data_IF_840189635273
#
_entry.id   IF_840189635273
#
_cell.length_a   1.000
_cell.length_b   1.000
_cell.length_c   1.000
_cell.angle_alpha   90.00
_cell.angle_beta   90.00
_cell.angle_gamma   90.00
#
_symmetry.space_group_name_H-M   'P 1'
#
loop_
_entity.id
_entity.type
_entity.pdbx_description
1 polymer ?
#
# COMPACT_ATOMS: atom_id res chain seq x y z
N UNK A 1 -29.80 13.08 23.59
CA UNK A 1 -29.05 14.01 24.97
C UNK A 1 -27.65 13.16 25.68
N UNK A 2 -26.68 12.57 25.13
CA UNK A 2 -25.58 11.61 25.52
C UNK A 2 -25.10 12.63 26.75
N UNK A 3 -25.30 12.44 28.00
CA UNK A 3 -24.86 12.75 29.39
C UNK A 3 -23.74 12.20 29.68
N UNK A 4 -22.50 13.23 29.01
CA UNK A 4 -20.80 13.12 29.49
C UNK A 4 -20.86 12.44 30.77
N UNK A 5 -20.39 11.27 30.70
CA UNK A 5 -19.11 11.03 31.70
C UNK A 5 -18.19 11.99 32.03
N UNK A 6 -17.85 12.04 33.34
CA UNK A 6 -16.45 12.88 33.85
C UNK A 6 -15.34 13.31 33.01
N UNK A 7 -14.88 14.07 32.59
CA UNK A 7 -13.56 14.40 31.82
C UNK A 7 -12.31 13.11 32.42
N UNK A 8 -11.98 12.27 32.15
CA UNK A 8 -10.67 11.98 31.93
C UNK A 8 -9.75 12.80 31.28
N UNK A 9 -9.37 13.39 31.41
CA UNK A 9 -8.47 14.90 30.46
C UNK A 9 -7.58 13.78 29.89
N UNK A 10 -7.94 13.59 28.69
CA UNK A 10 -7.23 12.10 27.76
C UNK A 10 -5.57 13.07 27.73
N UNK A 11 -4.73 12.68 28.53
CA UNK A 11 -3.63 13.43 27.95
C UNK A 11 -2.71 13.63 26.79
N UNK A 12 -1.78 14.48 26.75
CA UNK A 12 -1.06 14.38 25.30
C UNK A 12 -0.26 13.22 25.28
N UNK A 13 -0.72 11.88 25.96
CA UNK A 13 -0.06 10.53 25.97
C UNK A 13 -0.80 10.16 24.18
N UNK A 14 0.58 9.87 23.66
CA UNK A 14 0.22 9.47 22.44
C UNK A 14 -0.40 7.89 22.15
N UNK A 15 -0.32 6.86 23.44
CA UNK A 15 -1.18 5.95 23.68
C UNK A 15 -2.85 5.99 23.85
N UNK A 16 -3.10 7.18 24.60
CA UNK A 16 -4.71 6.94 25.13
C UNK A 16 -5.38 8.01 23.59
N UNK A 17 -4.49 9.17 23.07
CA UNK A 17 -5.24 9.48 22.10
C UNK A 17 -5.37 8.49 21.09
N UNK A 18 -4.61 7.40 20.71
CA UNK A 18 -4.49 6.07 19.65
C UNK A 18 -5.82 5.77 20.03
N UNK A 19 -6.26 4.83 21.01
CA UNK A 19 -7.50 4.40 21.87
C UNK A 19 -8.70 5.52 21.29
N UNK A 20 -8.00 6.74 21.80
CA UNK A 20 -9.61 7.84 21.55
C UNK A 20 -9.51 7.70 19.98
N UNK A 21 -8.84 7.93 18.84
CA UNK A 21 -8.79 8.03 17.36
C UNK A 21 -9.52 6.50 17.10
N UNK A 22 -9.41 5.80 17.63
CA UNK A 22 -9.77 4.18 17.13
C UNK A 22 -11.18 4.17 17.67
N UNK A 23 -11.77 4.23 18.46
CA UNK A 23 -13.08 4.45 19.08
C UNK A 23 -14.16 5.04 18.32
N UNK A 24 -13.84 6.98 18.05
CA UNK A 24 -14.37 7.51 17.46
C UNK A 24 -13.88 7.80 16.14
N UNK A 25 -12.80 7.43 15.16
CA UNK A 25 -12.53 7.52 14.51
C UNK A 25 -11.93 9.40 14.13
N UNK A 26 -11.07 9.96 12.85
CA UNK A 26 -10.79 11.12 13.34
C UNK A 26 -12.01 11.90 12.95
N UNK A 27 -12.80 11.52 12.37
CA UNK A 27 -14.20 12.34 12.10
C UNK A 27 -15.16 13.04 13.00
N UNK A 28 -14.86 11.80 14.09
CA UNK A 28 -15.82 12.30 15.39
C UNK A 28 -15.19 12.28 16.95
N UNK A 29 -14.05 13.27 16.87
CA UNK A 29 -13.09 14.06 17.52
C UNK A 29 -13.95 15.23 18.12
N UNK A 30 -14.07 15.64 19.18
CA UNK A 30 -14.87 17.05 20.26
C UNK A 30 -13.28 17.83 19.56
N UNK A 31 -14.32 19.33 19.21
CA UNK A 31 -13.51 20.57 19.00
C UNK A 31 -12.46 20.68 19.88
N UNK A 32 -12.70 20.54 21.27
CA UNK A 32 -12.35 21.19 22.38
C UNK A 32 -11.18 20.38 22.47
N UNK A 33 -11.26 19.72 21.84
CA UNK A 33 -9.67 18.11 21.94
C UNK A 33 -8.68 18.37 20.44
N UNK A 34 -9.69 18.58 19.42
CA UNK A 34 -8.75 18.98 17.94
C UNK A 34 -8.21 20.31 18.40
N UNK A 35 -8.71 21.50 18.99
CA UNK A 35 -7.95 22.76 19.87
C UNK A 35 -6.88 22.65 20.23
N UNK A 36 -6.67 21.44 21.31
CA UNK A 36 -5.57 21.26 21.85
C UNK A 36 -4.70 20.50 21.24
N UNK A 37 -5.01 19.62 20.40
CA UNK A 37 -4.22 19.13 19.71
C UNK A 37 -3.05 19.64 18.75
N UNK A 38 -3.99 20.75 17.85
CA UNK A 38 -3.59 21.62 17.60
C UNK A 38 -2.08 22.63 17.80
N UNK A 39 -2.60 22.79 19.20
CA UNK A 39 -1.60 23.37 19.92
C UNK A 39 -0.47 22.39 20.34
N UNK A 40 -0.30 21.61 20.95
CA UNK A 40 0.45 20.18 21.00
C UNK A 40 1.47 19.73 19.77
N UNK A 41 0.64 20.12 18.66
CA UNK A 41 1.47 19.90 17.13
C UNK A 41 2.19 20.79 17.39
N UNK A 42 2.05 22.63 16.95
CA UNK A 42 3.13 23.62 17.13
C UNK A 42 4.26 23.58 18.49
N UNK A 43 3.48 23.15 19.55
CA UNK A 43 5.01 22.98 20.48
C UNK A 43 5.61 21.92 20.74
N UNK A 44 5.29 20.33 20.33
CA UNK A 44 6.43 19.15 20.00
C UNK A 44 7.35 19.30 19.19
N UNK A 45 8.02 19.11 19.00
CA UNK A 45 9.57 18.54 18.30
C UNK A 45 9.55 16.89 17.98
N UNK A 46 9.15 16.32 18.31
CA UNK A 46 9.05 14.73 17.91
C UNK A 46 8.55 14.50 16.58
N UNK A 47 8.73 14.17 15.69
CA UNK A 47 8.89 13.69 14.72
C UNK A 47 8.38 12.71 13.91
N UNK A 48 7.32 12.07 15.22
CA UNK A 48 6.61 10.62 14.90
C UNK A 48 4.83 11.27 16.10
N UNK A 49 5.25 12.21 17.00
CA UNK A 49 4.28 12.82 17.22
C UNK A 49 4.01 14.04 16.01
N UNK A 50 4.49 14.64 15.41
CA UNK A 50 4.18 15.30 14.59
C UNK A 50 3.70 14.76 13.41
N UNK A 51 3.81 13.94 12.88
CA UNK A 51 3.47 13.04 11.82
C UNK A 51 2.47 12.72 11.71
N UNK A 52 1.85 12.18 13.11
CA UNK A 52 0.82 10.93 13.95
C UNK A 52 -0.12 12.73 14.06
N UNK A 53 -0.05 13.33 14.89
CA UNK A 53 -1.22 14.59 14.78
C UNK A 53 -1.53 15.43 13.66
N UNK A 54 -0.48 15.91 12.69
CA UNK A 54 -0.74 16.10 11.38
C UNK A 54 -2.34 15.16 10.79
N UNK A 55 -2.03 13.91 10.37
CA UNK A 55 -2.99 13.14 10.18
C UNK A 55 -3.88 12.95 11.22
N UNK A 56 -4.25 13.09 11.99
CA UNK A 56 -5.28 13.10 12.84
C UNK A 56 -6.09 14.79 12.28
N UNK A 57 -5.26 15.74 12.68
CA UNK A 57 -5.89 16.94 12.59
C UNK A 57 -6.61 17.23 11.06
N UNK A 58 -6.26 16.68 9.81
CA UNK A 58 -5.88 17.08 8.35
C UNK A 58 -7.92 16.33 7.92
N UNK A 59 -7.73 14.95 9.03
CA UNK A 59 -9.05 14.61 8.78
C UNK A 59 -9.27 13.53 7.57
N UNK A 60 -10.66 13.55 7.02
CA UNK A 60 -10.31 11.90 6.55
C UNK A 60 -9.72 11.91 5.02
N UNK A 61 -8.87 13.35 4.57
CA UNK A 61 -8.00 13.28 3.59
C UNK A 61 -6.56 12.46 3.86
N UNK A 62 -5.93 11.89 5.27
CA UNK A 62 -4.81 11.79 5.87
C UNK A 62 -5.13 10.25 5.96
N UNK A 63 -6.11 9.74 6.03
CA UNK A 63 -7.05 8.40 6.33
C UNK A 63 -5.91 7.32 6.60
N UNK A 64 -4.56 7.10 5.21
CA UNK A 64 -3.87 6.25 5.52
C UNK A 64 -2.87 6.44 6.17
N UNK A 65 -2.53 7.65 7.11
CA UNK A 65 -1.00 7.81 7.82
C UNK A 65 0.17 7.78 7.05
N UNK A 66 0.19 7.96 5.94
CA UNK A 66 1.23 7.59 4.93
C UNK A 66 2.75 8.30 5.41
N UNK A 67 2.76 9.78 6.13
CA UNK A 67 3.98 10.15 6.27
C UNK A 67 4.24 9.52 7.31
N UNK A 68 3.58 9.10 8.88
CA UNK A 68 3.97 8.53 10.17
C UNK A 68 4.19 7.13 9.26
N UNK A 69 3.72 6.89 8.22
CA UNK A 69 4.20 5.26 8.16
C UNK A 69 5.22 4.90 7.37
N UNK A 70 5.91 5.98 6.49
CA UNK A 70 7.31 6.09 6.03
C UNK A 70 7.89 6.52 7.23
N UNK A 71 7.79 6.97 7.65
CA UNK A 71 8.58 7.40 9.16
C UNK A 71 8.99 6.42 9.87
N UNK A 72 8.03 5.22 10.58
CA UNK A 72 7.97 4.16 11.21
C UNK A 72 8.79 3.37 10.42
N UNK A 73 8.47 3.38 8.79
CA UNK A 73 9.05 2.21 7.84
C UNK A 73 11.07 2.56 7.99
N UNK A 74 11.12 3.69 7.59
CA UNK A 74 12.48 4.59 7.96
C UNK A 74 13.37 4.04 9.08
N UNK A 75 12.74 4.39 10.22
CA UNK A 75 13.17 4.33 11.61
C UNK A 75 13.28 3.13 12.08
N UNK A 76 12.67 1.81 11.39
CA UNK A 76 12.91 0.26 11.50
C UNK A 76 13.50 -0.26 10.34
N UNK A 77 14.42 0.23 9.43
CA UNK A 77 15.15 0.10 8.22
C UNK A 77 14.74 -0.55 7.53
N UNK A 78 13.33 -0.72 7.14
CA UNK A 78 12.49 -1.72 6.51
C UNK A 78 12.15 -1.15 5.03
N UNK A 79 12.14 -2.01 4.13
CA UNK A 79 12.08 -2.09 2.86
C UNK A 79 10.46 -1.30 2.70
N UNK A 80 10.04 -1.25 1.32
CA UNK A 80 8.43 -0.66 1.44
C UNK A 80 8.04 -2.36 1.11
N UNK A 81 8.74 -3.19 0.98
CA UNK A 81 8.12 -5.02 0.89
C UNK A 81 7.72 -5.20 1.90
N UNK A 82 9.06 -5.31 2.74
CA UNK A 82 9.12 -5.57 4.10
C UNK A 82 8.12 -5.14 5.15
N UNK A 83 8.08 -3.72 4.64
CA UNK A 83 6.76 -2.84 5.40
C UNK A 83 5.82 -3.42 4.66
N UNK A 84 5.12 -3.93 3.63
CA UNK A 84 3.89 -4.14 2.66
C UNK A 84 3.29 -5.56 3.32
N UNK A 85 4.59 -6.21 3.58
CA UNK A 85 4.21 -7.56 4.26
C UNK A 85 3.93 -7.51 6.04
N UNK A 86 4.64 -6.63 6.72
CA UNK A 86 3.99 -6.69 7.84
C UNK A 86 2.37 -6.12 8.09
N UNK A 87 2.78 -5.29 7.63
CA UNK A 87 1.51 -4.52 7.40
C UNK A 87 -0.08 -5.65 7.23
N UNK A 88 -0.16 -6.42 6.09
CA UNK A 88 -0.67 -7.53 5.77
C UNK A 88 -0.55 -8.86 7.09
N UNK A 89 0.46 -8.62 7.37
CA UNK A 89 0.29 -9.77 9.23
C UNK A 89 -0.29 -9.19 10.18
N UNK A 90 -0.27 -8.09 10.46
CA UNK A 90 -1.24 -7.23 11.40
C UNK A 90 -2.80 -7.20 11.06
N UNK A 91 -3.09 -7.24 9.78
CA UNK A 91 -4.22 -7.58 9.21
C UNK A 91 -4.93 -8.91 9.98
N UNK A 92 -3.77 -10.46 9.70
CA UNK A 92 -3.91 -11.25 9.80
C UNK A 92 -4.09 -11.91 11.71
N UNK A 93 -3.52 -10.86 12.72
CA UNK A 93 -3.20 -10.74 13.94
C UNK A 93 -4.85 -10.13 14.20
N UNK A 94 -4.88 -8.70 13.73
CA UNK A 94 -6.54 -8.52 14.00
C UNK A 94 -7.29 -8.93 13.47
N UNK A 95 -7.42 -10.19 12.28
CA UNK A 95 -8.96 -10.74 12.27
C UNK A 95 -8.90 -11.68 13.64
N UNK A 96 -7.86 -12.31 13.93
CA UNK A 96 -7.90 -13.44 14.62
C UNK A 96 -7.87 -12.83 15.93
N UNK A 97 -7.87 -11.66 16.39
CA UNK A 97 -8.29 -11.59 17.81
C UNK A 97 -9.69 -11.13 18.08
N UNK A 98 -10.67 -11.31 17.25
CA UNK A 98 -11.92 -11.04 17.18
C UNK A 98 -12.77 -12.20 16.76
N UNK A 99 -13.92 -11.92 17.97
CA UNK A 99 -15.19 -12.67 17.79
C UNK A 99 -15.93 -12.15 16.74
N UNK A 100 -16.13 -12.92 15.43
CA UNK A 100 -16.45 -12.16 14.61
C UNK A 100 -17.79 -13.00 14.32
N UNK A 101 -18.81 -11.59 13.81
CA UNK A 101 -20.53 -12.07 13.48
C UNK A 101 -20.49 -12.74 12.26
N UNK A 102 -19.23 -12.92 11.09
CA UNK A 102 -19.21 -13.43 10.09
C UNK A 102 -18.43 -14.17 9.66
N UNK A 103 -18.19 -15.55 10.48
CA UNK A 103 -16.70 -16.18 10.93
C UNK A 103 -16.44 -16.68 9.00
N UNK A 104 -17.50 -16.80 8.17
CA UNK A 104 -16.71 -16.77 6.75
C UNK A 104 -16.08 -15.76 5.87
N UNK A 105 -16.57 -15.16 6.25
CA UNK A 105 -16.02 -14.01 6.04
C UNK A 105 -14.12 -13.39 6.19
N UNK A 106 -14.07 -13.43 7.55
CA UNK A 106 -13.07 -13.57 8.64
C UNK A 106 -12.05 -14.31 8.01
N UNK A 107 -12.67 -15.77 7.87
CA UNK A 107 -12.00 -17.28 7.36
C UNK A 107 -11.19 -16.85 6.19
N UNK A 108 -12.01 -16.27 4.87
CA UNK A 108 -11.57 -15.70 3.95
C UNK A 108 -10.82 -14.94 3.61
N UNK A 109 -10.77 -13.52 4.44
CA UNK A 109 -9.60 -13.00 4.68
C UNK A 109 -8.81 -12.81 4.94
N UNK A 110 -8.51 -13.67 6.09
CA UNK A 110 -7.21 -14.61 6.65
C UNK A 110 -5.97 -15.37 5.89
N UNK A 111 -7.10 -15.93 4.60
CA UNK A 111 -6.49 -16.70 4.24
C UNK A 111 -5.86 -16.31 3.02
N UNK A 112 -6.90 -15.13 2.49
CA UNK A 112 -6.07 -14.31 1.19
C UNK A 112 -4.85 -13.29 1.73
N UNK A 113 -4.59 -12.80 3.07
CA UNK A 113 -3.89 -12.07 3.11
C UNK A 113 -2.77 -13.00 4.10
N UNK A 114 -2.64 -14.28 4.36
CA UNK A 114 -1.70 -15.38 4.89
C UNK A 114 -1.15 -15.89 3.39
N UNK A 115 -2.06 -15.74 2.06
CA UNK A 115 -1.10 -16.01 0.82
C UNK A 115 -0.50 -14.82 -0.01
N UNK A 116 -0.81 -14.03 0.57
CA UNK A 116 -0.05 -12.67 0.15
C UNK A 116 1.25 -12.72 1.21
N UNK A 117 1.56 -12.90 1.80
CA UNK A 117 2.55 -13.12 3.49
C UNK A 117 3.63 -14.19 2.68
N UNK A 118 2.80 -15.44 2.20
CA UNK A 118 3.75 -16.44 1.52
C UNK A 118 4.40 -16.29 0.86
N UNK A 119 3.81 -15.55 -0.44
CA UNK A 119 4.06 -14.77 -1.29
C UNK A 119 5.51 -13.79 -1.61
N UNK A 120 5.20 -12.76 -0.75
CA UNK A 120 6.26 -12.10 0.13
C UNK A 120 7.50 -12.89 0.75
N UNK A 121 7.49 -13.50 1.60
CA UNK A 121 8.28 -14.38 2.06
C UNK A 121 8.51 -15.27 1.49
N UNK A 122 8.43 -15.87 0.69
CA UNK A 122 8.86 -17.03 -0.38
C UNK A 122 8.46 -18.19 0.12
N UNK A 123 7.56 -18.64 0.78
CA UNK A 123 7.25 -19.73 2.47
C UNK A 123 6.27 -20.28 1.79
N UNK A 124 5.93 -21.23 2.05
CA UNK A 124 4.45 -22.24 1.51
C UNK A 124 3.70 -21.56 2.66
N UNK A 125 2.43 -21.70 2.31
CA UNK A 125 1.27 -21.03 3.14
C UNK A 125 0.83 -22.19 4.54
N UNK A 126 1.49 -23.22 4.24
CA UNK A 126 0.96 -24.11 5.31
C UNK A 126 2.72 -24.19 6.47
N UNK A 127 3.27 -23.20 6.08
CA UNK A 127 4.68 -22.86 6.89
C UNK A 127 4.91 -20.99 7.38
N UNK A 128 3.85 -20.44 6.98
CA UNK A 128 4.14 -19.74 7.34
C UNK A 128 3.61 -18.90 8.70
N UNK A 129 5.47 -18.74 9.30
CA UNK A 129 5.12 -17.82 10.38
C UNK A 129 4.86 -16.21 10.24
N UNK A 130 3.80 -15.39 11.10
CA UNK A 130 3.95 -14.41 11.20
C UNK A 130 4.59 -13.44 11.07
N UNK A 131 5.59 -12.21 10.57
CA UNK A 131 6.21 -11.42 10.71
C UNK A 131 6.01 -10.82 11.80
N UNK A 132 6.56 -10.26 12.94
CA UNK A 132 6.26 -9.40 14.08
C UNK A 132 7.18 -8.12 13.85
N UNK A 133 6.78 -6.78 13.97
CA UNK A 133 7.24 -5.85 13.78
C UNK A 133 8.67 -5.79 14.59
N UNK A 134 9.77 -5.38 14.13
CA UNK A 134 11.08 -5.51 15.06
C UNK A 134 10.90 -4.34 16.29
N UNK A 135 11.46 -4.63 16.88
CA UNK A 135 11.49 -4.09 18.09
C UNK A 135 12.14 -2.62 18.35
N UNK A 136 11.94 -1.73 19.32
CA UNK A 136 12.97 -0.36 19.25
C UNK A 136 11.91 0.81 19.50
N UNK A 137 12.58 2.06 19.27
CA UNK A 137 11.47 3.03 18.97
C UNK A 137 10.40 3.48 18.08
N UNK A 138 10.47 2.98 17.05
CA UNK A 138 9.33 2.81 16.22
C UNK A 138 7.76 1.90 16.08
N UNK A 139 8.33 1.10 17.18
CA UNK A 139 7.45 -0.26 16.92
C UNK A 139 6.24 0.42 18.02
N UNK A 140 6.10 1.29 19.20
CA UNK A 140 4.72 1.87 19.27
C UNK A 140 4.06 2.42 18.59
N UNK A 141 4.53 3.18 17.75
CA UNK A 141 4.09 3.89 16.27
C UNK A 141 3.51 3.53 15.36
N UNK A 142 3.98 2.10 15.09
CA UNK A 142 3.56 1.07 13.85
C UNK A 142 1.60 0.80 14.06
N UNK A 143 1.23 0.71 15.41
CA UNK A 143 -0.13 0.69 15.35
C UNK A 143 -0.68 1.62 15.39
N UNK A 144 -0.12 2.76 15.33
CA UNK A 144 -0.85 4.34 15.34
C UNK A 144 -0.97 4.41 14.03
N UNK A 145 -0.45 3.79 13.13
CA UNK A 145 -0.19 4.43 11.32
C UNK A 145 -1.77 4.21 10.91
N UNK A 146 -2.33 3.25 11.28
CA UNK A 146 -3.97 2.94 11.02
C UNK A 146 -4.48 3.88 11.75
N UNK A 147 -5.33 4.50 11.07
CA UNK A 147 -6.42 5.94 11.57
C UNK A 147 -7.79 5.27 10.62
N UNK A 148 -8.46 4.96 11.30
CA UNK A 148 -10.01 4.26 10.76
C UNK A 148 -10.81 5.70 10.78
N UNK A 149 -11.16 5.62 9.88
CA UNK A 149 -12.29 7.18 9.14
C UNK A 149 -13.41 7.00 10.50
N UNK A 150 -13.83 5.71 10.67
CA UNK A 150 -15.09 5.54 11.74
C UNK A 150 -14.93 4.51 12.54
N UNK A 151 -15.13 4.08 13.40
CA UNK A 151 -14.77 3.35 14.13
C UNK A 151 -14.98 1.64 14.17
N UNK A 152 -15.43 1.43 12.96
CA UNK A 152 -15.72 0.17 12.44
C UNK A 152 -14.66 -0.70 12.15
N UNK A 153 -15.02 -2.41 12.79
CA UNK A 153 -13.96 -3.18 12.16
C UNK A 153 -13.25 -3.17 11.23
N UNK A 154 -13.72 -2.62 9.59
CA UNK A 154 -13.78 -2.89 8.62
C UNK A 154 -12.44 -2.10 8.77
N UNK A 155 -12.33 -0.76 8.96
CA UNK A 155 -11.77 0.58 8.68
C UNK A 155 -10.33 -0.25 8.68
N UNK A 156 -10.03 -0.94 10.00
CA UNK A 156 -8.68 -0.61 9.87
C UNK A 156 -8.13 -1.65 9.35
N UNK A 157 -8.56 -3.03 9.22
CA UNK A 157 -8.05 -3.99 7.77
C UNK A 157 -8.24 -3.07 6.43
N UNK A 158 -9.07 -2.14 6.11
CA UNK A 158 -9.15 -1.18 4.91
C UNK A 158 -7.46 -0.37 4.63
N UNK A 159 -7.67 0.34 6.13
CA UNK A 159 -6.58 1.52 6.12
C UNK A 159 -4.81 0.92 5.82
N UNK A 160 -4.84 -0.71 6.68
CA UNK A 160 -3.69 -1.80 5.94
C UNK A 160 -3.11 -2.20 4.96
N UNK A 161 -4.44 -2.56 4.25
CA UNK A 161 -4.42 -3.05 2.61
C UNK A 161 -4.21 -2.46 1.67
N UNK A 162 -4.81 -1.11 2.35
CA UNK A 162 -4.47 0.37 1.31
C UNK A 162 -2.73 0.44 1.67
N UNK A 163 -2.17 1.11 2.79
CA UNK A 163 -1.17 1.38 2.99
C UNK A 163 -0.15 0.06 2.74
N UNK A 164 -0.16 -1.12 2.80
CA UNK A 164 0.25 -2.26 1.56
C UNK A 164 0.72 -2.07 0.32
N UNK A 165 -0.73 -1.36 -0.12
CA UNK A 165 -0.59 -1.32 -1.80
C UNK A 165 -0.27 0.11 -1.87
N UNK A 166 -0.10 0.90 -1.25
CA UNK A 166 0.65 2.11 -1.35
C UNK A 166 2.26 1.67 -1.30
N UNK A 167 3.00 0.98 -0.17
CA UNK A 167 4.32 0.82 -0.40
C UNK A 167 4.86 -0.23 -1.29
N UNK A 168 3.78 -1.00 -2.49
CA UNK A 168 4.20 -2.02 -3.36
C UNK A 168 4.34 -0.71 -4.48
N UNK A 169 3.47 0.17 -4.29
CA UNK A 169 3.26 1.42 -5.76
C UNK A 169 5.06 2.27 -5.38
N UNK A 170 5.14 2.41 -3.86
CA UNK A 170 6.78 2.94 -4.04
C UNK A 170 7.72 2.02 -4.95
N UNK A 171 7.32 0.81 -4.37
CA UNK A 171 8.69 -0.05 -5.35
C UNK A 171 8.54 -0.05 -7.00
N UNK A 172 7.28 -0.39 -7.13
CA UNK A 172 7.00 0.00 -8.81
C UNK A 172 7.23 1.56 -9.58
N UNK A 173 7.18 2.31 -8.73
CA UNK A 173 7.46 3.08 -9.36
C UNK A 173 8.99 3.97 -9.70
N UNK A 174 9.77 3.34 -8.35
CA UNK A 174 11.33 3.53 -8.53
C UNK A 174 11.76 2.74 -9.85
N UNK A 175 11.43 1.09 -9.62
CA UNK A 175 11.86 0.29 -10.49
C UNK A 175 11.75 0.47 -11.78
N UNK A 176 10.24 0.77 -12.22
CA UNK A 176 9.98 1.73 -13.56
C UNK A 176 11.17 2.93 -13.94
N UNK A 177 11.31 4.06 -13.00
CA UNK A 177 12.31 5.02 -13.32
C UNK A 177 13.60 4.48 -13.11
N UNK A 178 14.45 3.45 -12.57
CA UNK A 178 15.23 2.92 -12.31
C UNK A 178 15.55 2.59 -13.93
N UNK A 179 14.61 1.67 -14.17
CA UNK A 179 14.88 1.20 -15.33
C UNK A 179 14.87 2.16 -16.72
N UNK A 180 14.37 3.11 -16.31
CA UNK A 180 14.25 4.19 -17.67
C UNK A 180 15.45 4.86 -17.88
N UNK A 181 16.16 4.93 -16.44
CA UNK A 181 17.13 5.11 -16.55
C UNK A 181 18.50 4.61 -16.87
N UNK A 182 18.01 3.04 -17.11
CA UNK A 182 19.30 1.76 -17.27
C UNK A 182 19.41 1.99 -18.61
N UNK A 183 17.81 1.95 -19.39
CA UNK A 183 17.52 1.35 -20.78
C UNK A 183 18.18 3.01 -21.23
N UNK A 184 18.56 4.04 -20.73
CA UNK A 184 19.11 5.37 -21.21
C UNK A 184 21.00 5.52 -21.56
N UNK A 185 21.08 4.70 -20.29
CA UNK A 185 22.47 4.36 -20.26
C UNK A 185 23.09 3.08 -20.96
N UNK A 186 21.86 2.39 -21.74
CA UNK A 186 22.88 1.14 -22.60
C UNK A 186 22.72 -0.29 -21.35
N UNK A 187 22.50 -0.10 -20.31
CA UNK A 187 22.58 -0.98 -19.31
C UNK A 187 21.26 -1.73 -19.63
N UNK A 188 20.61 -2.59 -20.58
CA UNK A 188 19.52 -3.37 -21.22
C UNK A 188 19.03 -4.64 -19.86
N UNK A 189 20.02 -5.67 -19.72
CA UNK A 189 20.08 -6.36 -18.70
C UNK A 189 19.51 -5.88 -17.53
N UNK A 190 20.01 -5.01 -16.94
CA UNK A 190 19.60 -4.01 -15.54
C UNK A 190 18.16 -3.62 -15.99
N UNK A 191 17.59 -3.38 -16.89
CA UNK A 191 16.52 -2.74 -17.31
C UNK A 191 15.52 -3.59 -17.33
N UNK A 192 15.68 -4.75 -17.84
CA UNK A 192 15.02 -6.25 -18.54
C UNK A 192 14.98 -6.39 -16.72
N UNK A 193 15.90 -6.94 -15.41
CA UNK A 193 15.24 -6.84 -14.34
C UNK A 193 14.83 -6.45 -13.47
N UNK A 194 14.97 -5.34 -13.76
CA UNK A 194 13.82 -3.98 -12.89
C UNK A 194 12.56 -4.31 -13.85
N UNK A 195 11.84 -4.62 -14.75
CA UNK A 195 10.71 -4.32 -15.36
C UNK A 195 10.36 -5.63 -14.55
N UNK A 196 10.77 -6.84 -14.55
CA UNK A 196 10.74 -7.99 -14.28
C UNK A 196 10.39 -7.85 -13.03
N UNK A 197 11.00 -7.24 -12.11
CA UNK A 197 10.81 -7.24 -10.54
C UNK A 197 9.52 -5.94 -10.21
N UNK A 198 9.30 -4.83 -11.04
CA UNK A 198 7.97 -4.06 -11.30
C UNK A 198 7.15 -4.77 -12.26
N UNK A 199 6.51 -5.67 -12.50
CA UNK A 199 5.73 -6.92 -12.96
C UNK A 199 5.13 -7.51 -11.99
N UNK A 200 6.19 -7.78 -11.14
CA UNK A 200 6.18 -8.98 -9.89
C UNK A 200 5.56 -8.38 -8.78
N UNK A 201 6.04 -6.75 -8.81
CA UNK A 201 5.09 -5.74 -7.94
C UNK A 201 4.14 -6.06 -8.02
N UNK A 202 3.19 -5.33 -9.08
CA UNK A 202 2.07 -5.44 -9.69
C UNK A 202 1.02 -6.47 -9.07
N UNK A 203 1.49 -7.92 -9.48
CA UNK A 203 0.87 -9.11 -9.66
C UNK A 203 0.98 -9.20 -7.54
N UNK A 204 1.72 -8.50 -7.19
CA UNK A 204 1.46 -8.75 -5.12
C UNK A 204 0.36 -7.52 -5.09
N UNK A 205 0.19 -6.34 -5.63
CA UNK A 205 -0.43 -5.18 -5.56
C UNK A 205 -2.05 -6.11 -5.92
N UNK A 206 -2.12 -6.07 -6.79
CA UNK A 206 -3.43 -6.78 -7.23
C UNK A 206 -4.13 -7.96 -6.09
N UNK A 207 -3.51 -8.92 -5.55
CA UNK A 207 -3.38 -9.69 -4.77
C UNK A 207 -4.50 -8.91 -3.37
N UNK A 208 -3.78 -7.70 -3.22
CA UNK A 208 -4.56 -7.36 -1.76
C UNK A 208 -5.96 -6.93 -2.04
N UNK A 209 -6.51 -6.72 -3.37
CA UNK A 209 -7.40 -6.57 -3.35
C UNK A 209 -8.53 -7.73 -3.32
N UNK A 210 -7.77 -9.15 -2.90
CA UNK A 210 -8.36 -10.03 -2.34
C UNK A 210 -9.11 -10.11 -1.30
N UNK A 211 -8.07 -9.18 -0.68
CA UNK A 211 -8.49 -9.22 1.20
C UNK A 211 -9.35 -8.64 1.27
N UNK A 212 -9.84 -7.38 0.44
CA UNK A 212 -10.77 -6.53 1.32
C UNK A 212 -12.10 -6.80 -0.38
N UNK A 213 -12.97 -7.11 0.40
CA UNK A 213 -14.32 -7.36 -0.54
C UNK A 213 -14.76 -5.98 -0.86
N UNK A 214 -13.53 -5.07 -1.54
CA UNK A 214 -14.73 -4.20 -1.33
C UNK A 214 -14.27 -2.73 -3.04
N UNK A 215 -15.67 -2.54 -3.76
CA UNK A 215 -15.67 -1.92 -4.92
C UNK A 215 -15.36 -0.59 -4.33
N UNK A 216 -13.37 -0.41 -4.81
CA UNK A 216 -12.56 1.01 -4.67
C UNK A 216 -13.60 1.88 -5.80
N UNK A 217 -14.36 2.68 -4.84
CA UNK A 217 -15.56 3.57 -4.87
C UNK A 217 -14.19 4.37 -5.65
N UNK A 218 -14.59 5.02 -7.00
CA UNK A 218 -13.34 5.78 -7.63
C UNK A 218 -12.92 7.16 -7.20
N UNK A 219 -12.76 7.33 -5.96
CA UNK A 219 -12.29 8.57 -5.20
C UNK A 219 -11.43 8.20 -4.49
N UNK A 220 -10.73 6.95 -3.99
CA UNK A 220 -9.77 6.46 -3.06
C UNK A 220 -8.73 7.26 -4.48
N UNK A 221 -8.42 8.55 -4.75
CA UNK A 221 -7.20 8.96 -5.57
C UNK A 221 -5.43 8.63 -4.73
N UNK A 222 -5.13 7.58 -5.13
CA UNK A 222 -3.37 6.74 -4.67
C UNK A 222 -2.41 8.20 -5.43
N UNK A 223 -1.83 8.78 -4.65
CA UNK A 223 -0.96 9.95 -5.19
C UNK A 223 0.33 8.33 -5.65
N UNK A 224 0.55 7.40 -4.81
CA UNK A 224 1.61 7.10 -5.42
C UNK A 224 1.61 5.96 -6.71
N UNK A 225 0.19 5.76 -7.25
CA UNK A 225 -0.54 4.98 -8.09
C UNK A 225 -0.09 6.08 -9.40
N UNK A 226 -0.94 7.65 -9.25
CA UNK A 226 -0.56 8.38 -10.05
C UNK A 226 0.85 8.63 -10.48
N UNK A 227 2.11 8.55 -9.46
CA UNK A 227 3.52 8.80 -9.29
C UNK A 227 3.97 7.45 -10.05
N UNK A 228 3.26 6.46 -10.22
CA UNK A 228 3.52 4.87 -10.97
C UNK A 228 3.20 5.14 -12.51
N UNK A 229 2.01 5.37 -12.45
CA UNK A 229 1.29 5.57 -13.66
C UNK A 229 1.80 7.12 -14.43
N UNK A 230 2.27 8.08 -14.44
CA UNK A 230 3.13 9.27 -14.05
C UNK A 230 4.41 8.85 -14.89
N UNK A 231 5.47 7.76 -14.35
CA UNK A 231 6.46 7.08 -14.28
C UNK A 231 6.49 6.18 -15.76
N UNK A 232 4.96 5.59 -15.84
CA UNK A 232 5.05 4.60 -17.34
C UNK A 232 4.65 5.15 -18.72
N UNK A 233 4.64 6.66 -18.69
CA UNK A 233 4.97 7.81 -19.53
C UNK A 233 3.66 7.75 -20.67
N UNK A 234 3.43 7.67 -21.83
CA UNK A 234 2.82 7.47 -22.82
C UNK A 234 1.61 6.24 -22.36
N UNK A 235 1.83 5.35 -21.66
CA UNK A 235 1.27 3.70 -20.85
C UNK A 235 0.64 4.68 -19.96
N UNK A 236 0.83 5.69 -19.23
CA UNK A 236 0.36 6.19 -17.85
C UNK A 236 -0.94 6.68 -18.16
N UNK A 237 -0.63 7.33 -19.38
CA UNK A 237 -2.36 7.65 -20.12
C UNK A 237 -3.18 7.13 -19.57
N UNK A 238 -2.80 5.89 -20.53
CA UNK A 238 -3.96 4.37 -20.54
C UNK A 238 -3.95 4.04 -19.44
N UNK A 239 -3.14 3.69 -18.71
CA UNK A 239 -3.34 3.35 -17.27
C UNK A 239 -3.91 4.19 -15.98
N UNK A 240 -4.41 5.69 -16.43
CA UNK A 240 -5.19 6.33 -15.80
C UNK A 240 -6.39 6.31 -16.52
N UNK A 241 -6.83 6.32 -17.51
CA UNK A 241 -7.87 6.17 -18.36
C UNK A 241 -8.63 4.92 -18.10
N UNK A 242 -8.01 3.35 -18.15
CA UNK A 242 -8.17 2.16 -17.78
C UNK A 242 -8.81 2.02 -15.97
N UNK A 243 -9.02 3.32 -15.34
CA UNK A 243 -9.07 3.27 -13.58
C UNK A 243 -9.57 1.82 -13.76
N UNK A 244 -9.05 1.21 -12.44
CA UNK A 244 -9.49 0.09 -12.29
C UNK A 244 -10.29 0.38 -10.43
N UNK A 245 -11.44 1.29 -11.09
CA UNK A 245 -12.21 1.27 -10.13
C UNK A 245 -13.30 -0.26 -9.75
N UNK A 246 -12.49 -1.56 -10.07
CA UNK A 246 -13.20 -2.77 -9.90
C UNK A 246 -12.29 -3.65 -9.79
N UNK A 247 -11.02 -3.73 -9.49
CA UNK A 247 -10.06 -4.78 -9.18
C UNK A 247 -10.57 -5.38 -8.17
N UNK A 248 -11.30 -5.23 -7.05
CA UNK A 248 -11.60 -6.05 -6.31
C UNK A 248 -13.30 -6.13 -6.10
N UNK A 249 -14.29 -6.63 -6.75
CA UNK A 249 -15.65 -6.95 -6.77
C UNK A 249 -16.65 -7.40 -8.10
N UNK A 250 -16.78 -8.93 -8.86
CA UNK A 250 -17.43 -8.77 -9.64
C UNK A 250 -16.62 -8.81 -11.17
N UNK A 251 -15.28 -9.27 -11.41
CA UNK A 251 -14.79 -9.94 -12.69
C UNK A 251 -15.88 -10.74 -12.24
N UNK A 252 -17.34 -11.46 -12.44
CA UNK A 252 -18.01 -11.37 -13.81
C UNK A 252 -17.44 -10.80 -14.99
N UNK A 253 -16.23 -11.14 -15.87
CA UNK A 253 -16.33 -10.92 -16.85
C UNK A 253 -17.51 -10.47 -17.35
N UNK A 254 -18.01 -9.44 -17.56
CA UNK A 254 -18.84 -8.73 -18.96
C UNK A 254 -18.06 -9.25 -19.82
N UNK A 255 -18.33 -9.65 -21.35
CA UNK A 255 -17.29 -10.36 -22.19
C UNK A 255 -17.43 -9.04 -22.96
N UNK A 256 -18.47 -8.02 -22.65
CA UNK A 256 -18.09 -6.56 -23.40
C UNK A 256 -17.18 -5.92 -22.92
N UNK A 257 -16.20 -6.07 -21.93
CA UNK A 257 -15.26 -4.73 -21.07
C UNK A 257 -14.05 -4.85 -22.02
N UNK A 258 -13.67 -3.65 -22.08
CA UNK A 258 -12.64 -3.21 -23.01
C UNK A 258 -11.55 -2.99 -21.67
N UNK A 259 -11.75 -3.05 -20.83
CA UNK A 259 -10.13 -3.82 -19.64
C UNK A 259 -10.23 -5.21 -20.33
N UNK A 260 -10.41 -6.31 -20.77
CA UNK A 260 -10.03 -7.35 -21.33
C UNK A 260 -8.98 -7.32 -22.35
N UNK A 261 -9.44 -6.50 -23.11
CA UNK A 261 -8.85 -6.15 -24.19
C UNK A 261 -7.81 -4.89 -24.21
N UNK A 262 -7.46 -4.29 -23.20
CA UNK A 262 -6.75 -3.94 -22.70
C UNK A 262 -5.39 -4.57 -21.91
N UNK A 263 -5.70 -5.63 -20.70
CA UNK A 263 -4.86 -5.84 -20.47
C UNK A 263 -3.99 -7.15 -21.88
N UNK A 264 -5.13 -7.59 -22.66
CA UNK A 264 -4.59 -8.23 -23.49
C UNK A 264 -3.56 -7.73 -24.31
N UNK A 265 -3.94 -6.31 -24.67
CA UNK A 265 -2.77 -5.24 -25.80
C UNK A 265 -1.45 -5.05 -24.73
N UNK A 266 -2.02 -5.28 -23.34
CA UNK A 266 -0.54 -5.22 -22.36
C UNK A 266 0.45 -6.25 -22.42
N UNK A 267 -0.79 -7.21 -22.22
CA UNK A 267 0.53 -8.82 -22.73
C UNK A 267 1.10 -8.69 -23.90
N UNK A 268 0.09 -8.30 -24.92
CA UNK A 268 1.00 -8.49 -26.59
C UNK A 268 1.52 -7.49 -26.43
N UNK A 269 1.66 -6.36 -25.82
CA UNK A 269 2.88 -5.45 -25.82
C UNK A 269 4.29 -6.34 -25.17
N UNK A 270 4.06 -7.06 -24.09
CA UNK A 270 5.14 -7.13 -23.22
C UNK A 270 5.74 -8.64 -23.92
N UNK A 271 4.67 -9.80 -24.48
CA UNK A 271 5.12 -10.45 -25.63
C UNK A 271 5.93 -9.85 -26.91
N UNK A 272 5.64 -8.94 -27.49
CA UNK A 272 6.16 -8.22 -28.62
C UNK A 272 7.54 -7.52 -28.14
N UNK A 273 8.01 -7.04 -27.02
CA UNK A 273 9.09 -6.58 -26.58
C UNK A 273 9.83 -7.26 -26.24
N UNK A 274 9.64 -8.89 -25.22
CA UNK A 274 10.60 -9.63 -24.66
C UNK A 274 10.93 -10.31 -26.38
N UNK A 275 9.93 -10.72 -27.29
CA UNK A 275 10.50 -10.87 -28.36
C UNK A 275 11.48 -10.21 -28.96
N UNK A 276 11.48 -9.22 -28.96
CA UNK A 276 12.33 -8.20 -29.42
C UNK A 276 13.51 -7.83 -29.01
N UNK A 277 13.74 -7.79 -27.78
CA UNK A 277 14.77 -8.18 -26.74
C UNK A 277 15.54 -9.29 -27.19
N UNK A 278 14.59 -10.58 -27.34
CA UNK A 278 15.55 -11.94 -27.52
C UNK A 278 16.11 -11.79 -28.93
N UNK A 279 15.69 -11.23 -30.00
CA UNK A 279 16.03 -11.17 -31.28
C UNK A 279 17.29 -10.13 -31.24
N UNK A 280 17.25 -9.24 -30.42
CA UNK A 280 18.05 -8.00 -30.05
C UNK A 280 19.49 -8.65 -29.57
N UNK A 281 19.26 -9.95 -28.28
CA UNK A 281 20.27 -10.49 -27.59
C UNK A 281 20.86 -11.45 -28.48
N UNK A 282 19.81 -11.88 -29.32
CA UNK A 282 20.17 -13.15 -30.56
C UNK A 282 21.38 -12.54 -31.70
N UNK A 283 21.16 -11.38 -32.06
CA UNK A 283 22.14 -10.49 -33.22
C UNK A 283 23.64 -10.14 -32.70
N UNK A 284 23.77 -10.63 -31.46
CA UNK A 284 25.19 -10.32 -31.13
C UNK A 284 25.96 -8.88 -30.86
N UNK A 285 26.25 -8.64 -30.22
CA UNK A 285 27.38 -7.41 -30.59
C UNK A 285 27.64 -6.87 -31.89
N UNK A 286 27.13 -5.68 -32.58
CA UNK A 286 27.60 -5.11 -33.37
C UNK A 286 29.23 -5.00 -34.05
N UNK A 287 29.73 -6.07 -34.34
CA UNK A 287 31.29 -5.48 -34.69
C UNK A 287 31.07 -4.01 -35.47
N UNK A 288 31.66 -2.78 -34.77
CA UNK A 288 32.07 -1.86 -35.67
C UNK A 288 33.40 -2.00 -36.34
N UNK A 289 33.30 -2.23 -37.51
CA UNK A 289 34.57 -2.56 -37.99
C UNK A 289 35.34 -1.20 -38.02
N UNK A 290 36.40 -1.60 -37.99
CA UNK A 290 37.41 -0.63 -37.56
C UNK A 290 37.79 0.05 -39.02
N UNK A 291 37.37 1.14 -38.96
CA UNK A 291 37.57 2.05 -40.02
C UNK A 291 39.06 3.03 -39.19
N UNK A 292 39.83 2.73 -40.12
CA UNK A 292 41.11 3.48 -40.26
C UNK A 292 42.57 3.54 -39.13
#
# INVERSE_FOLDING_TARGET
>A
MLHADPETDPGTDPAELHILVRRHGTGGLPSELLTRLAADRDATRDPFLVDYLDGVLTGSGAFLGLPLLERVRAAAALSAEEMATLLVADVVAHERAVDAADPARHRRRVRHALRFVAVMTRTPLAEVDLPAFPGGPAEPWFARTAHPVTGEHDDVVLVRILQAREMLFTVLADDVRSATLAVRDGRTAEAQELVAHAATMLDRATMLSRVIAIPLAGDVRSERYERFAAACGPLGKRLREARPDTLAGAVAADQGSDLVAALDRLDEARRRWSGRLTADAARGPVRVADAA
#
